data_IF_861239696457
#
_entry.id   IF_861239696457
#
_cell.length_a   1.000
_cell.length_b   1.000
_cell.length_c   1.000
_cell.angle_alpha   90.00
_cell.angle_beta   90.00
_cell.angle_gamma   90.00
#
_symmetry.space_group_name_H-M   'P 1'
#
loop_
_entity.id
_entity.type
_entity.pdbx_description
1 polymer ?
#
# COMPACT_ATOMS: atom_id res chain seq x y z
N UNK A 1 10.43 -4.45 -14.63
CA UNK A 1 9.61 -4.83 -14.25
C UNK A 1 9.27 -6.21 -12.71
N UNK A 2 7.65 -5.18 -12.13
CA UNK A 2 7.44 -6.10 -10.77
C UNK A 2 7.30 -7.44 -11.43
N UNK A 3 8.04 -8.86 -10.21
CA UNK A 3 7.47 -9.75 -10.02
C UNK A 3 5.69 -10.25 -9.61
N UNK A 4 5.94 -9.27 -8.50
CA UNK A 4 4.85 -9.24 -7.17
C UNK A 4 4.23 -8.49 -6.81
N UNK A 5 3.23 -7.84 -7.46
CA UNK A 5 2.45 -6.58 -7.10
C UNK A 5 1.56 -6.85 -5.80
N UNK A 6 1.31 -6.12 -5.27
CA UNK A 6 0.42 -6.12 -3.42
C UNK A 6 -0.64 -5.03 -3.88
N UNK A 7 -2.09 -5.26 -3.91
CA UNK A 7 -2.56 -4.08 -3.99
C UNK A 7 -3.65 -3.92 -2.76
N UNK A 8 -3.57 -2.89 -2.40
CA UNK A 8 -4.48 -2.27 -0.75
C UNK A 8 -5.65 -1.53 -1.29
N UNK A 9 -6.05 -2.12 -1.16
CA UNK A 9 -8.07 -1.18 -1.70
C UNK A 9 -9.24 -1.25 -0.71
N UNK A 10 -8.92 -1.80 0.51
CA UNK A 10 -9.44 -1.44 1.62
C UNK A 10 -9.31 -0.75 2.47
N UNK A 11 -10.34 -0.27 3.62
CA UNK A 11 -9.86 1.20 4.67
C UNK A 11 -8.89 0.00 5.84
N UNK A 12 -8.01 0.85 6.61
CA UNK A 12 -7.97 0.21 7.99
C UNK A 12 -8.83 0.07 9.12
N UNK A 13 -8.58 -0.86 9.89
CA UNK A 13 -9.37 -1.73 10.46
C UNK A 13 -10.47 -1.82 10.31
N UNK A 14 -11.33 -1.83 9.15
CA UNK A 14 -12.64 -2.53 8.86
C UNK A 14 -12.22 -4.61 8.75
N UNK A 15 -11.43 -4.75 8.73
CA UNK A 15 -11.00 -6.05 8.46
C UNK A 15 -9.82 -6.14 8.78
N UNK A 16 -8.98 -7.37 9.02
CA UNK A 16 -7.96 -8.01 8.73
C UNK A 16 -6.86 -7.52 7.05
N UNK A 17 -7.36 -7.49 6.23
CA UNK A 17 -7.26 -7.41 4.90
C UNK A 17 -5.83 -6.64 4.54
N UNK A 18 -5.82 -5.00 5.47
CA UNK A 18 -4.30 -4.62 5.01
C UNK A 18 -3.36 -4.97 6.03
N UNK A 19 -4.16 -5.43 7.37
CA UNK A 19 -2.64 -6.32 7.79
C UNK A 19 -2.24 -7.64 7.45
N UNK A 20 -3.37 -8.39 7.06
CA UNK A 20 -2.46 -9.57 6.48
C UNK A 20 -1.81 -9.46 4.66
N UNK A 21 -2.33 -8.49 4.30
CA UNK A 21 -1.59 -7.76 2.99
C UNK A 21 0.20 -7.61 3.56
N UNK A 22 -0.05 -6.80 4.18
CA UNK A 22 1.29 -6.17 4.77
C UNK A 22 2.05 -7.59 5.14
N UNK A 23 1.90 -8.71 5.91
CA UNK A 23 2.51 -9.37 6.34
C UNK A 23 2.67 -10.58 5.61
N UNK A 24 1.92 -10.72 4.00
CA UNK A 24 2.34 -11.47 2.98
C UNK A 24 3.48 -10.89 2.33
N UNK A 25 3.38 -9.13 2.24
CA UNK A 25 4.13 -8.65 1.44
C UNK A 25 5.66 -8.93 2.50
N UNK A 26 5.84 -8.60 3.64
CA UNK A 26 7.00 -8.66 4.22
C UNK A 26 7.52 -9.71 3.64
N UNK A 27 6.79 -11.42 4.03
CA UNK A 27 7.19 -12.77 3.96
C UNK A 27 7.80 -12.81 2.53
N UNK A 28 6.90 -12.28 1.76
CA UNK A 28 7.16 -12.40 -0.08
C UNK A 28 8.78 -12.08 -0.06
N UNK A 29 9.24 -10.89 1.04
CA UNK A 29 10.78 -10.35 0.89
C UNK A 29 11.98 -11.33 0.81
N UNK A 30 11.83 -12.78 1.81
CA UNK A 30 12.24 -13.76 1.95
C UNK A 30 12.65 -14.49 0.27
N UNK A 31 11.88 -13.97 -0.64
CA UNK A 31 11.73 -15.08 -1.29
C UNK A 31 11.98 -14.30 -3.10
N UNK A 32 12.03 -12.41 -2.93
CA UNK A 32 11.58 -11.73 -3.88
C UNK A 32 12.61 -10.64 -3.61
N UNK A 33 13.53 -10.13 -4.45
CA UNK A 33 14.35 -8.93 -4.22
C UNK A 33 13.42 -7.42 -4.12
N UNK A 34 13.66 -6.58 -3.69
CA UNK A 34 13.08 -5.65 -3.01
C UNK A 34 12.15 -4.79 -4.28
N UNK A 35 13.44 -5.26 -5.79
CA UNK A 35 12.82 -4.31 -7.01
C UNK A 35 11.80 -5.42 -7.94
N UNK A 36 11.79 -6.64 -7.10
CA UNK A 36 10.66 -7.57 -8.04
C UNK A 36 9.01 -7.06 -7.08
N UNK A 37 9.10 -6.39 -6.28
CA UNK A 37 7.76 -6.00 -5.27
C UNK A 37 7.60 -4.83 -5.57
N UNK A 38 6.41 -4.80 -5.73
CA UNK A 38 5.77 -3.12 -6.12
C UNK A 38 4.09 -2.85 -5.54
N UNK A 39 3.86 -2.15 -4.71
CA UNK A 39 3.09 -2.00 -3.62
C UNK A 39 1.66 -0.84 -4.29
N UNK A 40 0.67 -0.77 -4.11
CA UNK A 40 -0.22 0.11 -4.71
C UNK A 40 -1.42 0.26 -4.13
N UNK A 41 -1.34 1.21 -3.83
CA UNK A 41 -2.37 1.70 -2.70
C UNK A 41 -3.80 2.53 -3.95
N UNK A 42 -5.54 1.82 -3.50
CA UNK A 42 -6.13 2.22 -4.83
C UNK A 42 -7.31 2.35 -3.79
N UNK A 43 -8.49 2.96 -4.34
CA UNK A 43 -9.77 3.07 -3.29
C UNK A 43 -9.64 4.03 -2.07
N UNK A 44 -9.98 2.89 -1.27
CA UNK A 44 -10.39 3.08 0.15
C UNK A 44 -8.91 2.85 0.41
N UNK A 45 -8.09 1.66 0.19
CA UNK A 45 -6.71 1.60 0.85
C UNK A 45 -5.89 2.50 0.50
N UNK A 46 -6.06 3.63 0.46
CA UNK A 46 -5.14 4.62 0.13
C UNK A 46 -5.16 5.28 1.90
N UNK A 47 -6.59 4.98 2.14
CA UNK A 47 -6.70 5.50 4.15
C UNK A 47 -5.89 5.10 4.68
N UNK A 48 -5.37 3.37 4.51
CA UNK A 48 -3.81 2.55 5.50
C UNK A 48 -3.03 3.76 5.19
N UNK A 49 -2.60 4.78 4.93
CA UNK A 49 -1.62 5.43 4.50
C UNK A 49 -1.16 6.75 5.35
N UNK A 50 -2.71 7.08 5.67
CA UNK A 50 -3.06 8.58 6.57
C UNK A 50 -2.15 8.38 7.81
N UNK A 51 -1.55 9.43 8.10
CA UNK A 51 -0.72 10.33 8.99
C UNK A 51 -1.55 10.21 10.77
N UNK A 52 -0.97 10.08 11.71
CA UNK A 52 -1.53 10.13 13.12
C UNK A 52 -2.72 9.50 13.31
N UNK A 53 -3.00 7.97 12.56
CA UNK A 53 -4.45 7.07 13.10
C UNK A 53 -3.92 6.44 14.76
N UNK A 54 -4.94 6.79 15.56
CA UNK A 54 -5.17 6.25 17.08
C UNK A 54 -6.29 4.84 16.99
N UNK A 55 -5.48 3.60 16.37
CA UNK A 55 -6.39 2.52 16.68
C UNK A 55 -6.74 1.97 17.99
N UNK A 56 -5.34 2.36 18.89
CA UNK A 56 -6.23 2.05 20.14
C UNK A 56 -7.25 2.26 20.90
N UNK A 57 -7.94 3.83 20.58
CA UNK A 57 -9.19 4.02 20.71
C UNK A 57 -10.63 3.02 20.28
N UNK A 58 -10.42 2.27 19.28
CA UNK A 58 -11.20 0.75 18.94
C UNK A 58 -10.29 -0.61 19.26
N UNK A 59 -9.09 -0.51 19.92
CA UNK A 59 -8.93 -1.87 20.40
C UNK A 59 -8.28 -2.57 19.38
N UNK A 60 -7.47 -1.75 18.42
CA UNK A 60 -6.94 -2.33 17.45
C UNK A 60 -5.53 -2.08 17.12
N UNK A 61 -4.53 -2.84 16.63
CA UNK A 61 -2.99 -2.66 16.28
C UNK A 61 -2.95 -1.79 15.50
N UNK A 62 -1.94 -0.63 15.41
CA UNK A 62 -1.10 0.21 14.41
C UNK A 62 -0.80 -0.61 13.28
N UNK A 63 -1.53 -1.24 12.61
CA UNK A 63 -1.14 -1.71 10.98
C UNK A 63 -0.78 -0.49 10.25
N UNK A 64 -0.63 0.66 10.65
CA UNK A 64 -0.37 1.99 9.76
C UNK A 64 1.16 2.19 10.00
N UNK A 65 1.23 2.54 10.97
CA UNK A 65 2.65 2.79 11.62
C UNK A 65 3.98 1.42 11.04
N UNK A 66 3.18 0.27 10.81
CA UNK A 66 3.83 -1.14 10.53
C UNK A 66 3.97 -0.90 8.46
N UNK A 67 3.53 0.33 8.19
CA UNK A 67 3.75 0.26 6.26
C UNK A 67 5.41 0.84 6.34
N UNK A 68 5.27 1.56 7.36
CA UNK A 68 7.05 1.92 7.24
C UNK A 68 7.93 0.80 7.35
N UNK A 69 7.77 -0.39 7.93
CA UNK A 69 9.01 -1.31 7.34
C UNK A 69 8.98 -1.25 6.14
N UNK A 70 8.41 -1.14 5.19
CA UNK A 70 8.69 -0.89 3.52
C UNK A 70 9.84 0.05 2.85
N UNK A 71 10.35 1.05 4.30
CA UNK A 71 11.80 1.81 4.01
C UNK A 71 12.86 0.98 4.87
N UNK A 72 12.62 -0.12 5.81
CA UNK A 72 13.45 -0.77 5.96
C UNK A 72 13.66 -1.73 5.42
N UNK A 73 12.51 -2.66 4.29
CA UNK A 73 13.39 -4.03 3.53
C UNK A 73 13.52 -3.27 2.21
N UNK A 74 13.62 -1.75 2.01
CA UNK A 74 14.04 -0.94 0.57
C UNK A 74 13.14 -0.88 -0.28
N UNK A 75 11.92 -1.30 -0.17
CA UNK A 75 10.93 -1.59 -1.03
C UNK A 75 10.30 -0.39 -1.61
N UNK A 76 11.04 0.10 -2.50
CA UNK A 76 10.88 1.63 -3.07
C UNK A 76 9.59 1.92 -4.08
N UNK A 77 9.60 0.90 -4.83
CA UNK A 77 7.84 0.71 -5.72
C UNK A 77 6.87 1.06 -5.17
N UNK A 78 6.43 1.91 -4.60
CA UNK A 78 5.21 2.14 -3.78
C UNK A 78 4.38 3.25 -4.72
N UNK A 79 3.33 3.14 -4.85
CA UNK A 79 2.33 4.02 -5.23
C UNK A 79 0.98 4.13 -5.22
N UNK A 80 -0.10 5.39 -5.26
CA UNK A 80 -1.14 5.53 -5.09
C UNK A 80 -1.40 6.38 -6.03
N UNK A 81 -3.10 5.82 -6.01
CA UNK A 81 -3.88 6.59 -6.95
C UNK A 81 -4.36 7.94 -6.77
N UNK A 82 -3.70 8.87 -8.10
CA UNK A 82 -4.23 9.90 -7.95
C UNK A 82 -5.80 10.06 -7.88
N UNK A 83 -6.33 9.84 -8.33
CA UNK A 83 -7.98 10.14 -8.15
C UNK A 83 -8.74 9.81 -7.17
N UNK A 84 -8.03 8.71 -6.10
CA UNK A 84 -8.47 8.54 -4.97
C UNK A 84 -8.05 9.39 -3.80
N UNK A 85 -6.52 9.99 -3.98
CA UNK A 85 -6.24 10.80 -3.55
C UNK A 85 -7.56 12.70 -3.78
N UNK A 86 -7.82 12.90 -4.91
CA UNK A 86 -8.43 13.88 -5.15
C UNK A 86 -10.02 13.49 -4.42
N UNK A 87 -10.56 12.39 -4.61
CA UNK A 87 -11.46 11.86 -4.00
C UNK A 87 -11.40 11.86 -2.74
N UNK A 88 -10.73 11.74 -1.61
CA UNK A 88 -11.28 11.89 -0.48
C UNK A 88 -10.23 13.51 0.16
N UNK A 89 -9.74 14.17 -1.10
CA UNK A 89 -8.83 15.78 -0.84
C UNK A 89 -7.71 15.48 0.19
N UNK A 90 -7.13 14.52 -0.02
CA UNK A 90 -5.89 13.92 0.47
C UNK A 90 -4.74 14.77 -0.73
N UNK A 91 -3.44 15.04 -0.21
CA UNK A 91 -1.94 15.26 -0.71
C UNK A 91 -1.16 14.09 -0.55
N UNK A 92 -0.67 13.92 -1.19
CA UNK A 92 1.45 12.81 -0.90
C UNK A 92 1.37 13.25 1.07
N UNK A 93 1.19 14.60 1.02
CA UNK A 93 1.93 15.04 2.39
C UNK A 93 1.39 14.76 3.79
N UNK A 94 -0.05 14.07 3.28
CA UNK A 94 -0.92 13.13 4.74
C UNK A 94 -0.58 11.95 4.74
N UNK A 95 -0.29 11.76 3.69
CA UNK A 95 0.67 10.15 3.68
C UNK A 95 1.72 9.67 4.94
N UNK A 96 1.70 8.69 5.52
CA UNK A 96 2.55 8.46 6.21
C UNK A 96 4.30 8.07 5.27
N UNK A 97 4.02 7.39 3.87
CA UNK A 97 4.85 6.37 3.49
C UNK A 97 5.30 7.55 1.81
N UNK A 98 6.04 7.73 1.64
CA UNK A 98 6.87 8.30 0.27
C UNK A 98 5.93 7.31 -0.76
N UNK A 99 5.05 7.93 -1.22
CA UNK A 99 4.14 7.27 -2.68
C UNK A 99 4.17 7.79 -3.90
N UNK A 100 4.46 7.59 -5.03
CA UNK A 100 4.42 8.35 -6.12
C UNK A 100 2.86 7.88 -6.39
N UNK A 101 1.91 9.42 -6.62
CA UNK A 101 1.06 9.27 -7.52
C UNK A 101 0.64 9.23 -8.98
N UNK A 102 -0.05 8.36 -9.05
CA UNK A 102 -0.19 8.16 -10.50
C UNK A 102 -1.97 8.12 -11.03
N UNK A 103 -1.99 7.96 -12.25
CA UNK A 103 -3.50 8.23 -12.45
C UNK A 103 -4.07 6.62 -12.36
N UNK A 104 -5.01 6.63 -12.51
CA UNK A 104 -5.81 5.20 -12.27
C UNK A 104 -5.19 4.51 -13.64
N UNK A 105 -5.28 5.00 -14.63
CA UNK A 105 -4.84 4.44 -16.17
C UNK A 105 -3.49 3.90 -16.11
N UNK A 106 -2.34 4.67 -15.42
CA UNK A 106 -1.08 4.32 -15.28
C UNK A 106 -0.58 3.13 -14.78
N UNK A 107 -1.66 3.08 -13.14
CA UNK A 107 -1.29 2.30 -12.28
C UNK A 107 -1.92 0.67 -13.00
N UNK A 108 -3.01 1.10 -13.88
CA UNK A 108 -3.30 -0.61 -14.35
C UNK A 108 -2.26 -0.94 -15.41
N UNK A 109 -1.70 0.16 -16.50
CA UNK A 109 -0.74 -0.54 -17.19
C UNK A 109 0.50 -0.78 -16.45
N UNK A 110 0.78 -0.55 -15.10
CA UNK A 110 1.61 -1.33 -14.61
C UNK A 110 1.85 -2.40 -13.68
N UNK A 111 0.28 -3.14 -13.57
CA UNK A 111 -0.46 -4.17 -13.03
C UNK A 111 -0.47 -4.91 -14.14
N UNK A 112 -0.13 -4.84 -15.39
CA UNK A 112 -0.34 -5.13 -16.78
C UNK A 112 0.76 -6.04 -16.83
N UNK A 113 1.91 -5.95 -16.19
CA UNK A 113 3.32 -6.20 -16.39
C UNK A 113 3.72 -6.86 -15.47
N UNK A 114 2.71 -7.29 -14.02
CA UNK A 114 3.02 -7.76 -13.36
C UNK A 114 3.08 -9.42 -13.50
N UNK A 115 3.75 -9.86 -13.14
CA UNK A 115 3.64 -11.72 -13.01
C UNK A 115 2.96 -12.32 -12.14
N UNK A 116 2.20 -11.76 -10.98
CA UNK A 116 1.43 -11.92 -10.26
C UNK A 116 1.24 -10.96 -9.40
N UNK A 117 -0.35 -10.68 -9.05
CA UNK A 117 -1.21 -9.54 -8.55
C UNK A 117 -2.11 -10.61 -7.11
N UNK A 118 -1.18 -9.57 -6.00
CA UNK A 118 -2.38 -9.99 -4.56
C UNK A 118 -2.90 -9.10 -4.11
N UNK A 119 -4.38 -9.12 -3.99
CA UNK A 119 -5.28 -8.43 -3.56
C UNK A 119 -5.62 -8.34 -2.23
N UNK A 120 -5.61 -6.71 -1.51
CA UNK A 120 -6.02 -6.90 -0.23
C UNK A 120 -6.48 -5.53 0.11
#
# INVERSE_FOLDING_TARGET
MSKLAFIFRHPPYGSASAREGLDALLAATAFCEEQGIAVFFFDDGLLNLLREQQPEQILQKDTASAFKLLDLYDIEQRYVCADSLQRFRLTPQDLLLDCQPLSRAQLLAMLQQSEKILTF
#
